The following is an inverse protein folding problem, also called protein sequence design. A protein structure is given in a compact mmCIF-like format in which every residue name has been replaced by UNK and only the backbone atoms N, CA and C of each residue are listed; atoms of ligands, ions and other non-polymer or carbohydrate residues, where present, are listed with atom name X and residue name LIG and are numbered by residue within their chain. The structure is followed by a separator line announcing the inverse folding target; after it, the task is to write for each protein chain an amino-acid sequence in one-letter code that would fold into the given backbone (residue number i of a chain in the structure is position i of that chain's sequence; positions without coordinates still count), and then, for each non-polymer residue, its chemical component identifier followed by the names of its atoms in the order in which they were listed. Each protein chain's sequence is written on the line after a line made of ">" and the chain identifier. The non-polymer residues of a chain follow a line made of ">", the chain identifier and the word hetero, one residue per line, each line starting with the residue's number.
data_IF_196913586380
#
_entry.id   IF_196913586380
#
_cell.length_a   1.000
_cell.length_b   1.000
_cell.length_c   1.000
_cell.angle_alpha   90.00
_cell.angle_beta   90.00
_cell.angle_gamma   90.00
#
_symmetry.space_group_name_H-M   'P 1'
#
loop_
_entity.id
_entity.type
_entity.pdbx_description
1 polymer ?
#
# COMPACT_ATOMS: atom_id res chain seq x y z
N UNK A 1 -12.63 -15.50 -11.72
CA UNK A 1 -11.19 -16.45 -11.47
C UNK A 1 -10.87 -15.37 -10.41
N UNK A 2 -10.44 -16.23 -9.21
CA UNK A 2 -9.29 -16.05 -8.47
C UNK A 2 -8.03 -16.01 -9.13
N UNK A 3 -7.18 -15.02 -8.70
CA UNK A 3 -6.21 -14.62 -9.33
C UNK A 3 -5.11 -14.71 -8.11
N UNK A 4 -4.74 -16.04 -7.73
CA UNK A 4 -3.55 -15.95 -6.46
C UNK A 4 -2.45 -14.59 -6.98
N UNK A 5 -2.12 -13.98 -5.96
CA UNK A 5 -1.31 -12.81 -6.11
C UNK A 5 -0.29 -12.75 -5.78
N UNK A 6 0.03 -13.71 -4.39
CA UNK A 6 1.18 -14.20 -3.68
C UNK A 6 1.36 -15.19 -3.23
N UNK A 7 2.70 -16.41 -4.01
CA UNK A 7 2.82 -17.22 -3.35
C UNK A 7 3.94 -17.28 -2.22
N UNK A 8 3.72 -18.18 -1.30
CA UNK A 8 4.44 -17.96 -0.01
C UNK A 8 5.69 -18.58 -0.21
N UNK A 9 6.35 -18.13 1.00
CA UNK A 9 7.96 -17.69 1.20
C UNK A 9 8.90 -19.37 0.87
N UNK A 10 8.59 -20.19 0.30
CA UNK A 10 9.22 -21.40 -0.03
C UNK A 10 9.26 -22.71 -1.57
N UNK A 11 10.01 -21.08 -2.40
CA UNK A 11 11.22 -22.06 -3.14
C UNK A 11 12.20 -21.19 -3.76
N UNK A 12 13.59 -21.36 -4.12
CA UNK A 12 14.70 -20.51 -4.50
C UNK A 12 13.83 -19.74 -6.14
N UNK A 13 12.95 -18.79 -5.56
CA UNK A 13 12.41 -17.74 -6.93
C UNK A 13 13.20 -17.22 -7.41
N UNK A 14 13.07 -17.48 -8.89
CA UNK A 14 13.87 -16.58 -9.98
C UNK A 14 13.01 -15.65 -10.20
N UNK A 15 14.23 -14.55 -10.77
CA UNK A 15 13.78 -13.85 -11.52
C UNK A 15 12.96 -13.80 -12.73
N UNK A 16 11.82 -13.51 -12.93
CA UNK A 16 10.48 -13.69 -14.22
C UNK A 16 11.36 -13.16 -15.37
N UNK A 17 12.05 -11.94 -14.70
CA UNK A 17 12.26 -11.71 -16.47
C UNK A 17 13.75 -12.21 -16.82
N UNK A 18 14.78 -12.15 -16.07
CA UNK A 18 16.17 -13.36 -16.91
C UNK A 18 16.41 -14.24 -16.33
N UNK A 19 15.83 -15.11 -15.26
CA UNK A 19 16.22 -16.12 -14.98
C UNK A 19 17.03 -16.62 -13.68
N UNK A 20 17.15 -15.30 -13.23
CA UNK A 20 18.78 -15.31 -11.94
C UNK A 20 18.32 -15.63 -10.76
N UNK A 21 18.50 -16.42 -9.71
CA UNK A 21 18.17 -16.61 -8.76
C UNK A 21 18.39 -15.61 -7.25
N UNK A 22 16.50 -15.87 -6.99
CA UNK A 22 16.58 -14.17 -6.09
C UNK A 22 16.91 -14.78 -4.50
N UNK A 23 17.13 -13.76 -3.98
CA UNK A 23 17.11 -14.15 -2.10
C UNK A 23 15.47 -14.60 -1.70
N UNK A 24 15.76 -14.09 -0.26
CA UNK A 24 13.93 -14.60 0.04
C UNK A 24 13.71 -12.86 -0.21
N UNK A 25 14.15 -11.76 0.32
CA UNK A 25 13.65 -10.82 -0.01
C UNK A 25 14.18 -10.24 -1.23
N UNK A 26 13.24 -9.73 -2.07
CA UNK A 26 13.48 -9.36 -3.82
C UNK A 26 12.96 -8.34 -4.49
N UNK A 27 13.15 -7.80 -5.23
CA UNK A 27 12.31 -7.15 -5.89
C UNK A 27 11.02 -6.88 -6.38
N UNK A 28 9.84 -6.38 -6.73
CA UNK A 28 9.01 -6.61 -7.64
C UNK A 28 8.82 -5.29 -8.53
N UNK A 29 8.24 -6.07 -9.91
CA UNK A 29 7.94 -4.77 -11.03
C UNK A 29 6.05 -5.07 -11.00
N UNK A 30 5.75 -4.43 -11.28
CA UNK A 30 4.29 -4.41 -11.62
C UNK A 30 4.33 -3.96 -13.03
N UNK A 31 3.67 -4.91 -14.19
CA UNK A 31 3.09 -4.29 -15.21
C UNK A 31 1.92 -3.80 -15.16
N UNK A 32 1.63 -2.54 -15.74
CA UNK A 32 0.77 -1.48 -15.61
C UNK A 32 -0.43 -1.88 -16.68
N UNK A 33 -0.04 -2.90 -17.26
CA UNK A 33 -1.58 -3.19 -18.59
C UNK A 33 -2.14 -4.55 -17.95
N UNK A 34 -1.56 -5.46 -17.07
CA UNK A 34 -1.92 -6.48 -16.31
C UNK A 34 -2.33 -6.71 -15.23
N UNK A 35 -1.91 -5.55 -14.61
CA UNK A 35 -1.49 -5.36 -12.92
C UNK A 35 -1.17 -6.43 -12.52
N UNK A 36 -0.46 -7.17 -12.79
CA UNK A 36 0.56 -8.43 -12.11
C UNK A 36 1.65 -7.42 -11.71
N UNK A 37 2.22 -8.62 -10.78
CA UNK A 37 3.49 -8.39 -9.78
C UNK A 37 4.06 -9.72 -10.54
N UNK A 38 5.45 -9.26 -10.84
CA UNK A 38 6.46 -10.21 -10.96
C UNK A 38 7.92 -10.28 -10.19
N UNK A 39 8.60 -11.03 -9.70
CA UNK A 39 9.29 -11.46 -9.00
C UNK A 39 10.82 -10.37 -9.77
N UNK A 40 11.22 -10.00 -9.17
CA UNK A 40 12.12 -9.21 -9.84
C UNK A 40 13.90 -9.39 -9.23
N UNK A 41 15.08 -9.31 -10.42
CA UNK A 41 16.67 -9.06 -9.53
C UNK A 41 16.64 -7.78 -9.23
N UNK A 42 17.64 -6.99 -8.45
CA UNK A 42 17.71 -6.06 -8.30
C UNK A 42 18.34 -4.95 -9.78
N UNK A 43 18.66 -5.68 -10.84
CA UNK A 43 19.43 -5.47 -12.03
C UNK A 43 18.13 -5.01 -13.08
N UNK A 44 17.35 -5.96 -13.01
CA UNK A 44 16.07 -6.42 -13.60
C UNK A 44 15.25 -4.67 -13.76
N UNK A 45 14.88 -4.84 -12.31
CA UNK A 45 14.14 -3.90 -11.39
C UNK A 45 14.94 -2.22 -11.11
N UNK A 46 15.90 -2.21 -11.46
CA UNK A 46 16.74 -0.89 -11.73
C UNK A 46 16.23 0.18 -13.20
N UNK A 47 16.04 -1.41 -14.26
CA UNK A 47 15.39 -0.59 -15.61
C UNK A 47 14.65 0.12 -15.35
N UNK A 48 12.93 -0.28 -14.28
CA UNK A 48 12.14 0.53 -14.48
C UNK A 48 11.51 1.27 -13.21
N UNK A 49 13.23 1.91 -12.67
CA UNK A 49 12.84 2.38 -11.50
C UNK A 49 12.40 4.19 -11.28
N UNK A 50 12.78 4.70 -12.91
CA UNK A 50 12.18 6.16 -12.80
C UNK A 50 12.17 6.76 -14.34
N UNK A 51 11.28 6.11 -15.09
CA UNK A 51 10.94 6.42 -16.22
C UNK A 51 9.59 6.94 -16.92
N UNK A 52 8.29 6.87 -16.13
CA UNK A 52 7.15 7.30 -15.92
C UNK A 52 6.09 6.56 -17.22
N UNK A 53 7.00 6.13 -18.74
CA UNK A 53 6.59 5.81 -19.57
C UNK A 53 6.65 4.28 -20.17
N UNK A 54 7.67 3.35 -19.19
CA UNK A 54 7.44 2.11 -19.40
C UNK A 54 6.04 1.58 -18.92
N UNK A 55 5.62 0.57 -19.23
CA UNK A 55 4.55 -0.42 -19.34
C UNK A 55 4.79 -1.09 -17.96
N UNK A 56 6.26 -1.34 -17.56
CA UNK A 56 6.87 -1.52 -15.99
C UNK A 56 6.93 -0.53 -15.11
N UNK A 57 6.68 -0.97 -14.12
CA UNK A 57 7.11 0.08 -12.73
C UNK A 57 7.68 -0.84 -11.83
N UNK A 58 8.74 -0.48 -10.92
CA UNK A 58 9.81 -1.04 -10.16
C UNK A 58 8.55 -0.76 -8.71
N UNK A 59 8.40 -1.79 -8.05
CA UNK A 59 7.92 -1.33 -6.42
C UNK A 59 8.99 -0.94 -5.75
N UNK A 60 8.41 0.46 -4.95
CA UNK A 60 9.51 0.71 -3.98
C UNK A 60 9.78 -0.17 -2.92
N UNK A 61 10.48 0.02 -2.00
CA UNK A 61 10.48 -0.45 -1.13
C UNK A 61 10.41 0.22 0.56
N UNK A 62 9.95 1.54 0.51
CA UNK A 62 9.56 2.58 0.91
C UNK A 62 8.57 2.45 2.35
N UNK A 63 8.53 2.64 3.57
CA UNK A 63 7.17 2.28 4.37
C UNK A 63 7.26 3.87 5.46
N UNK A 64 6.20 4.32 4.88
CA UNK A 64 6.41 5.50 5.37
C UNK A 64 5.19 5.54 5.92
N UNK A 65 4.62 6.15 7.41
CA UNK A 65 3.62 6.30 8.40
C UNK A 65 3.28 7.44 9.06
N UNK A 66 2.17 8.07 9.34
CA UNK A 66 1.49 9.27 10.45
C UNK A 66 1.20 8.72 11.45
N UNK A 67 0.94 9.16 12.29
CA UNK A 67 0.48 9.45 13.98
C UNK A 67 0.02 10.62 14.57
N UNK A 68 -0.71 10.87 14.89
CA UNK A 68 -2.22 10.42 14.39
C UNK A 68 -2.56 10.50 13.05
N UNK A 69 -3.79 9.77 12.47
CA UNK A 69 -4.49 10.07 11.28
C UNK A 69 -5.76 10.51 11.75
N UNK A 70 -5.91 12.13 10.92
CA UNK A 70 -7.01 12.68 11.50
C UNK A 70 -8.29 12.39 11.03
N UNK A 71 -8.84 11.11 11.11
CA UNK A 71 -10.25 10.55 10.30
C UNK A 71 -11.50 11.18 11.62
N UNK A 72 -12.41 11.84 10.58
CA UNK A 72 -13.48 12.10 11.58
C UNK A 72 -14.61 11.21 11.58
N UNK A 73 -15.53 11.73 12.26
CA UNK A 73 -16.52 10.61 12.77
C UNK A 73 -17.47 10.04 11.52
N UNK A 74 -17.70 11.02 9.77
CA UNK A 74 -18.63 11.30 8.88
C UNK A 74 -17.61 10.10 8.37
N UNK A 75 -16.19 10.51 8.08
CA UNK A 75 -15.44 9.63 7.24
C UNK A 75 -15.58 7.88 8.45
N UNK A 76 -15.55 7.85 9.92
CA UNK A 76 -15.54 6.68 10.57
C UNK A 76 -17.15 6.43 9.97
N UNK A 77 -18.03 6.94 9.74
CA UNK A 77 -19.30 6.46 9.45
C UNK A 77 -19.13 5.71 7.90
N UNK A 78 -18.88 6.29 6.94
CA UNK A 78 -17.96 5.65 5.74
C UNK A 78 -17.40 4.66 5.79
N UNK A 79 -17.11 4.42 6.44
CA UNK A 79 -15.86 3.15 6.91
C UNK A 79 -17.00 2.19 8.02
N UNK A 80 -18.26 2.99 8.38
CA UNK A 80 -19.17 1.27 8.96
C UNK A 80 -19.73 0.36 8.31
N UNK A 81 -18.91 -0.89 8.32
CA UNK A 81 -19.55 -1.67 7.77
C UNK A 81 -18.10 -1.95 7.04
N UNK A 82 -17.01 -1.41 6.71
CA UNK A 82 -15.74 -1.38 6.50
C UNK A 82 -14.85 -2.48 6.81
N UNK A 83 -14.12 -3.09 6.40
CA UNK A 83 -13.17 -3.48 7.48
C UNK A 83 -12.38 -3.24 8.16
N UNK A 84 -11.36 -2.97 9.45
CA UNK A 84 -10.60 -2.42 10.40
C UNK A 84 -9.55 -1.78 9.73
N UNK A 85 -9.25 -1.80 8.18
CA UNK A 85 -7.85 -1.67 7.76
C UNK A 85 -8.28 -1.41 5.88
N UNK A 86 -8.88 0.07 5.45
CA UNK A 86 -8.89 -0.04 3.83
C UNK A 86 -7.88 0.38 3.28
N UNK A 87 -7.34 -0.16 1.91
CA UNK A 87 -6.09 0.55 1.32
C UNK A 87 -6.87 1.13 0.06
N UNK A 88 -5.75 2.38 -0.29
CA UNK A 88 -6.77 3.07 -1.25
C UNK A 88 -4.94 3.30 -2.64
N UNK A 89 -5.11 3.19 -3.67
CA UNK A 89 -4.06 3.36 -4.35
C UNK A 89 -4.27 4.13 -6.17
N UNK A 90 -4.12 4.95 -6.45
CA UNK A 90 -4.30 5.32 -7.55
C UNK A 90 -4.28 3.98 -8.82
N UNK A 91 -4.63 3.86 -9.52
CA UNK A 91 -4.55 3.16 -11.30
C UNK A 91 -4.49 3.99 -12.23
N UNK A 92 -3.50 4.45 -12.69
CA UNK A 92 -2.96 5.32 -13.95
C UNK A 92 -3.27 4.91 -15.06
N UNK A 93 -3.89 3.63 -15.30
CA UNK A 93 -4.52 3.32 -16.53
C UNK A 93 -5.49 3.42 -16.83
N UNK A 94 -6.42 3.20 -15.55
CA UNK A 94 -7.98 3.75 -15.26
C UNK A 94 -8.06 5.22 -14.85
N UNK A 95 -7.35 5.69 -14.86
CA UNK A 95 -7.18 7.58 -14.06
C UNK A 95 -8.26 7.40 -12.91
N UNK A 96 -8.12 6.05 -12.21
CA UNK A 96 -8.83 6.11 -11.28
C UNK A 96 -8.44 5.57 -10.05
N UNK A 97 -8.94 6.32 -8.99
CA UNK A 97 -8.95 6.03 -7.61
C UNK A 97 -9.40 4.53 -7.07
N UNK A 98 -8.74 3.48 -6.20
CA UNK A 98 -8.71 2.25 -6.37
C UNK A 98 -8.85 1.60 -4.79
N UNK A 99 -10.32 1.11 -4.11
CA UNK A 99 -10.22 0.62 -2.89
C UNK A 99 -9.56 -0.88 -2.88
N UNK A 100 -8.73 -1.31 -2.18
CA UNK A 100 -8.20 -2.68 -2.07
C UNK A 100 -9.03 -2.52 -0.22
N UNK A 101 -10.01 -3.88 -0.60
CA UNK A 101 -11.01 -4.23 0.17
C UNK A 101 -10.85 -6.02 0.77
N UNK A 102 -10.65 -6.40 1.94
CA UNK A 102 -11.00 -7.71 2.11
C UNK A 102 -11.84 -8.50 1.72
N UNK A 103 -12.41 -9.43 0.33
CA UNK A 103 -13.04 -10.26 0.30
C UNK A 103 -12.76 -11.48 1.01
N UNK A 104 -13.74 -12.49 0.31
CA UNK A 104 -13.95 -14.17 0.41
C UNK A 104 -12.90 -14.45 0.33
N UNK A 105 -12.03 -14.47 -0.58
CA UNK A 105 -10.93 -15.03 -1.04
C UNK A 105 -9.24 -14.12 -1.25
N UNK A 106 -8.95 -13.47 -0.46
CA UNK A 106 -8.31 -12.72 -0.50
C UNK A 106 -8.94 -10.83 -0.89
N UNK A 107 -7.63 -10.03 -1.37
CA UNK A 107 -7.68 -8.60 -1.42
C UNK A 107 -8.82 -8.35 -2.83
N UNK A 108 -9.91 -7.72 -2.66
CA UNK A 108 -10.51 -7.38 -4.03
C UNK A 108 -10.39 -5.78 -4.24
N UNK A 109 -9.92 -5.06 -5.60
CA UNK A 109 -9.90 -3.98 -6.10
C UNK A 109 -11.54 -3.37 -6.40
N UNK A 110 -11.88 -2.37 -5.80
CA UNK A 110 -12.95 -1.67 -5.86
C UNK A 110 -13.10 -0.56 -6.78
N UNK A 111 -13.44 0.55 -7.23
CA UNK A 111 -13.54 1.49 -7.24
C UNK A 111 -13.74 2.80 -6.40
N UNK A 112 -13.01 3.86 -5.97
CA UNK A 112 -13.37 4.07 -4.44
C UNK A 112 -14.40 5.10 -4.75
N UNK A 113 -15.18 5.29 -3.94
CA UNK A 113 -16.08 6.21 -3.69
C UNK A 113 -15.48 7.92 -3.36
N UNK A 114 -15.71 8.81 -4.37
CA UNK A 114 -15.40 10.43 -4.35
C UNK A 114 -15.49 10.54 -2.94
N UNK A 115 -16.37 10.62 -2.11
CA UNK A 115 -16.12 10.72 -0.97
C UNK A 115 -15.34 10.21 0.41
N UNK A 116 -14.98 9.24 -0.01
CA UNK A 116 -13.94 8.30 0.50
C UNK A 116 -12.50 8.79 0.44
N UNK A 117 -12.92 8.78 -1.19
CA UNK A 117 -11.22 9.80 -1.57
C UNK A 117 -10.86 10.98 -0.94
N UNK A 118 -11.84 11.85 -1.28
CA UNK A 118 -11.44 12.90 -0.57
C UNK A 118 -11.67 12.88 1.47
N UNK A 119 -12.00 12.20 2.30
CA UNK A 119 -11.90 11.86 3.56
C UNK A 119 -10.65 10.93 3.95
N UNK A 120 -9.64 10.18 2.65
CA UNK A 120 -8.56 9.36 3.20
C UNK A 120 -7.74 10.64 2.85
N UNK A 121 -7.51 10.91 1.61
CA UNK A 121 -6.37 11.40 0.75
C UNK A 121 -6.18 12.99 0.94
N UNK A 122 -7.12 13.69 1.16
CA UNK A 122 -6.68 15.00 0.87
C UNK A 122 -6.89 15.56 2.68
N UNK A 123 -6.63 14.59 3.65
CA UNK A 123 -6.64 14.63 4.79
C UNK A 123 -5.54 14.29 5.84
N UNK A 124 -4.78 13.12 4.90
CA UNK A 124 -3.50 12.56 4.81
C UNK A 124 -2.37 13.21 4.25
N UNK A 125 -1.21 13.66 5.16
CA UNK A 125 -0.25 14.06 4.61
C UNK A 125 0.68 12.83 3.53
N UNK A 126 0.23 12.16 3.57
CA UNK A 126 0.97 10.68 2.80
C UNK A 126 -0.16 10.68 1.38
N UNK A 127 -0.96 10.86 1.49
CA UNK A 127 -1.85 11.63 0.14
C UNK A 127 -1.00 11.90 -1.23
N UNK A 128 -0.56 12.87 -1.12
CA UNK A 128 0.63 13.59 -2.09
C UNK A 128 1.34 13.11 -2.04
N UNK A 129 2.18 12.24 -1.29
CA UNK A 129 3.41 11.33 -1.56
C UNK A 129 3.79 10.21 -2.07
N UNK A 130 2.23 9.70 -2.34
CA UNK A 130 2.10 8.32 -3.12
C UNK A 130 1.87 8.12 -4.38
N UNK A 131 3.02 7.17 -4.57
CA UNK A 131 3.68 6.62 -5.70
C UNK A 131 2.45 5.69 -6.72
N UNK A 132 1.64 6.66 -7.81
CA UNK A 132 0.89 5.93 -8.67
C UNK A 132 0.89 4.41 -8.83
N UNK A 133 0.30 3.60 -8.81
CA UNK A 133 0.29 2.39 -9.08
C UNK A 133 0.76 0.80 -8.35
N UNK A 134 2.23 2.00 -7.51
CA UNK A 134 3.31 1.09 -7.12
C UNK A 134 3.19 1.12 -5.84
N UNK A 135 1.99 2.20 -5.11
CA UNK A 135 2.19 2.49 -3.47
C UNK A 135 0.94 2.58 -3.25
N UNK A 136 0.42 2.10 -2.45
CA UNK A 136 -0.93 1.81 -1.28
C UNK A 136 -1.20 2.99 -0.20
N UNK A 137 -1.96 3.83 -0.10
CA UNK A 137 -2.26 4.33 1.09
C UNK A 137 -3.17 2.98 2.08
N UNK A 138 -2.17 2.53 2.96
CA UNK A 138 -3.43 1.97 4.12
C UNK A 138 -4.07 2.82 4.99
N UNK A 139 -5.38 2.88 5.54
CA UNK A 139 -6.08 3.72 6.64
C UNK A 139 -6.18 2.50 7.90
N UNK A 140 -5.99 2.44 9.00
CA UNK A 140 -6.24 1.52 10.04
C UNK A 140 -7.00 2.70 11.11
N UNK A 141 -8.64 2.48 10.88
CA UNK A 141 -9.52 3.21 11.58
C UNK A 141 -9.49 2.68 13.01
N UNK A 142 -9.26 3.52 14.04
CA UNK A 142 -9.83 3.10 15.51
C UNK A 142 -10.52 3.59 16.27
N UNK A 143 -11.14 3.58 17.22
CA UNK A 143 -11.88 3.97 17.50
C UNK A 143 -11.68 5.42 18.84
N UNK A 144 -10.45 5.35 19.06
CA UNK A 144 -9.68 6.34 19.65
C UNK A 144 -8.64 7.32 18.75
N UNK A 145 -8.03 8.25 19.49
CA UNK A 145 -6.89 8.81 18.65
C UNK A 145 -5.67 8.14 17.88
N UNK A 146 -6.03 6.68 18.47
CA UNK A 146 -5.11 5.46 17.65
C UNK A 146 -5.13 5.75 16.04
N UNK A 147 -5.87 6.46 15.59
CA UNK A 147 -6.04 5.90 14.15
C UNK A 147 -4.77 6.26 13.05
N UNK A 148 -4.40 5.40 12.18
CA UNK A 148 -2.49 5.24 11.62
C UNK A 148 -3.09 5.53 10.25
N UNK A 149 -2.23 5.98 9.54
CA UNK A 149 -1.84 5.56 8.10
C UNK A 149 -0.34 5.71 7.56
N UNK A 150 -0.03 4.51 6.41
CA UNK A 150 0.64 4.04 6.00
C UNK A 150 0.86 4.18 4.31
N UNK A 151 1.96 4.97 3.76
CA UNK A 151 2.35 4.43 2.11
C UNK A 151 3.27 3.14 2.65
N UNK A 152 2.83 1.97 1.91
CA UNK A 152 3.35 0.90 1.40
C UNK A 152 3.51 0.43 0.49
N UNK A 153 4.54 -0.26 0.04
CA UNK A 153 4.42 -1.10 -1.65
C UNK A 153 3.48 -1.64 -1.67
N UNK A 154 2.66 -1.93 -3.27
CA UNK A 154 1.41 -2.07 -3.41
C UNK A 154 1.51 -3.82 -3.13
N UNK A 155 2.23 -4.22 -3.12
CA UNK A 155 2.53 -5.51 -3.01
C UNK A 155 2.44 -6.18 -1.68
N UNK A 156 3.11 -5.49 -0.57
CA UNK A 156 2.20 -5.22 0.79
C UNK A 156 1.34 -4.55 1.09
N UNK A 157 0.70 -3.93 0.42
CA UNK A 157 -0.79 -3.78 0.44
C UNK A 157 -1.51 -4.70 0.11
N UNK A 158 -1.56 -5.20 -0.75
CA UNK A 158 -2.34 -6.44 -1.29
C UNK A 158 -2.25 -7.53 0.10
N UNK A 159 -0.84 -7.91 0.30
CA UNK A 159 -0.02 -8.69 1.56
C UNK A 159 -1.24 -7.85 3.05
N UNK A 160 -1.52 -7.24 2.97
CA UNK A 160 -1.73 -6.76 4.30
C UNK A 160 -3.69 -7.16 4.44
N UNK A 161 -4.03 -6.54 3.51
CA UNK A 161 -5.35 -6.74 3.06
C UNK A 161 -5.70 -8.31 2.85
N UNK A 162 -5.25 -9.36 2.57
CA UNK A 162 -5.31 -10.34 2.43
C UNK A 162 -5.10 -11.09 3.69
N UNK A 163 -4.35 -10.67 4.70
CA UNK A 163 -4.01 -11.27 5.71
C UNK A 163 -5.49 -10.63 6.92
N UNK A 164 -6.19 -9.75 6.58
CA UNK A 164 -7.67 -9.17 7.36
C UNK A 164 -8.59 -10.31 6.77
N UNK A 165 -8.38 -10.67 5.70
CA UNK A 165 -9.21 -12.38 5.36
C UNK A 165 -9.18 -13.39 6.03
N UNK A 166 -8.01 -13.34 6.57
CA UNK A 166 -7.39 -14.58 7.59
C UNK A 166 -7.56 -14.69 9.16
N UNK A 167 -7.71 -16.05 10.11
CA UNK A 167 -8.41 -16.01 10.67
C UNK A 167 -6.36 -16.05 11.69
N UNK A 168 -5.27 -15.50 11.58
CA UNK A 168 -4.32 -15.49 11.73
C UNK A 168 -3.17 -14.83 10.31
N UNK A 169 -2.38 -14.11 11.17
CA UNK A 169 -1.93 -13.16 12.24
C UNK A 169 -2.45 -11.99 12.72
N UNK A 170 -2.13 -11.74 13.97
CA UNK A 170 -2.67 -10.47 14.21
C UNK A 170 -2.27 -9.26 13.76
N UNK A 171 -3.23 -8.67 13.18
CA UNK A 171 -3.26 -7.57 12.47
C UNK A 171 -1.95 -6.37 13.26
N UNK A 172 -2.16 -6.23 14.54
CA UNK A 172 -0.94 -5.40 15.54
C UNK A 172 0.29 -5.87 14.97
N UNK A 173 0.33 -7.27 14.83
CA UNK A 173 1.98 -7.58 14.67
C UNK A 173 2.42 -6.98 13.23
N UNK A 174 1.57 -7.33 12.43
CA UNK A 174 1.84 -7.32 11.07
C UNK A 174 1.99 -5.68 11.35
N UNK A 175 1.15 -4.72 11.74
CA UNK A 175 1.70 -3.01 11.69
C UNK A 175 2.48 -2.29 12.56
N UNK A 176 3.22 -2.98 13.53
CA UNK A 176 4.03 -3.04 14.23
C UNK A 176 5.58 -3.42 13.37
N UNK A 177 5.32 -4.42 12.64
CA UNK A 177 6.62 -4.83 11.73
C UNK A 177 6.97 -3.96 10.10
N UNK A 178 5.55 -3.29 9.77
CA UNK A 178 5.58 -2.20 8.67
C UNK A 178 6.20 -0.74 9.25
N UNK A 179 6.19 -0.57 10.41
CA UNK A 179 6.51 0.62 11.63
C UNK A 179 8.34 0.63 11.90
N UNK A 180 8.11 -0.37 12.29
CA UNK A 180 9.72 -0.71 12.27
C UNK A 180 10.76 -0.66 11.45
N UNK A 181 10.43 -1.11 10.33
CA UNK A 181 11.00 -0.98 8.91
C UNK A 181 10.71 0.56 7.96
N UNK A 182 9.87 1.14 8.64
CA UNK A 182 9.23 2.26 7.68
C UNK A 182 9.48 3.71 8.38
N UNK A 183 9.31 4.73 8.03
CA UNK A 183 9.83 6.12 8.50
C UNK A 183 8.34 6.90 9.15
N UNK A 184 9.06 7.18 9.78
CA UNK A 184 7.53 8.31 10.45
C UNK A 184 7.48 9.55 10.29
N UNK A 185 6.46 10.12 9.48
CA UNK A 185 6.31 11.59 9.39
C UNK A 185 6.59 12.05 10.41
N UNK A 186 7.52 13.86 10.42
CA UNK A 186 7.24 14.15 11.51
C UNK A 186 6.56 14.92 12.36
N UNK A 187 6.16 15.10 13.58
CA UNK A 187 4.79 15.52 14.39
C UNK A 187 4.75 16.83 13.77
N UNK A 188 3.52 16.83 13.35
CA UNK A 188 2.82 18.37 13.07
C UNK A 188 3.71 19.39 14.56
N UNK A 189 4.05 20.69 14.15
CA UNK A 189 4.03 21.21 15.38
C UNK A 189 2.96 22.33 15.42
N UNK A 190 2.28 22.44 16.79
CA UNK A 190 0.92 22.72 16.48
C UNK A 190 1.10 24.41 16.46
N UNK A 191 1.92 24.72 15.19
CA UNK A 191 2.20 26.39 14.87
C UNK A 191 2.31 26.08 13.77
N UNK A 192 1.50 26.37 12.72
CA UNK A 192 1.55 26.38 11.62
C UNK A 192 2.99 27.94 10.41
N UNK A 193 4.00 27.05 10.60
CA UNK A 193 5.63 27.98 9.67
C UNK A 193 6.27 26.70 9.76
N UNK A 194 7.68 26.92 8.39
CA UNK A 194 8.10 26.34 8.33
C UNK A 194 9.09 26.72 9.29
N UNK A 195 9.58 25.69 10.07
CA UNK A 195 10.62 25.62 11.02
C UNK A 195 12.22 25.32 10.25
N UNK A 196 13.25 26.76 9.83
CA UNK A 196 13.88 26.24 8.30
C UNK A 196 14.82 25.49 8.83
N UNK A 197 15.76 25.79 7.83
CA UNK A 197 16.75 24.95 7.81
C UNK A 197 17.98 24.98 9.12
#
# INVERSE_FOLDING_TARGET
>A
MLRERARPWDAATRCELCGTKLAIEHAHVLDLSTRMLSCSCRACAALFDDTGTSRYRTVPRRVLFEEPFPIGSEERHALEGAPEVLGVFYDSSAAAWVALCPGRSGAVERPLERTLCDAVLEKSRLGPMLNPDVEALLVRARDDDSSRAWIVPIDVGYAVIDACTRDTPSLDGLFRDLEARGRALPAWSLHGGPSGF
#
